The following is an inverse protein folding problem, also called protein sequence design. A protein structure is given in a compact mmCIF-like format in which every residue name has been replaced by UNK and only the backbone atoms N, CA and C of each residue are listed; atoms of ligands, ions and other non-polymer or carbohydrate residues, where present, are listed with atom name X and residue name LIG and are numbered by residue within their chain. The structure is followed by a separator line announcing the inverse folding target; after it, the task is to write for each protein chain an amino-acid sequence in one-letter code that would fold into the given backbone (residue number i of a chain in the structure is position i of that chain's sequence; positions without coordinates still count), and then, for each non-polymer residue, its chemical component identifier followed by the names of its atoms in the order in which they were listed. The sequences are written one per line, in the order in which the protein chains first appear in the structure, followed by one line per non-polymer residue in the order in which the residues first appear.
data_IF_847968052027
#
_entry.id   IF_847968052027
#
_cell.length_a   1.000
_cell.length_b   1.000
_cell.length_c   1.000
_cell.angle_alpha   90.00
_cell.angle_beta   90.00
_cell.angle_gamma   90.00
#
_symmetry.space_group_name_H-M   'P 1'
#
loop_
_entity.id
_entity.type
_entity.pdbx_description
1 polymer ?
#
# COMPACT_ATOMS: atom_id res chain seq x y z
N UNK A 1 -22.61 12.82 9.01
CA UNK A 1 -21.63 11.80 8.33
C UNK A 1 -20.73 11.55 8.52
N UNK A 2 -20.34 10.33 8.57
CA UNK A 2 -19.02 9.77 8.97
C UNK A 2 -18.20 10.36 8.07
N UNK A 3 -16.95 10.36 8.20
CA UNK A 3 -15.56 10.67 7.61
C UNK A 3 -15.28 9.81 6.97
N UNK A 4 -15.40 9.15 5.27
CA UNK A 4 -15.10 7.86 4.21
C UNK A 4 -13.68 8.39 4.21
N UNK A 5 -13.14 6.72 4.21
CA UNK A 5 -11.83 6.64 4.02
C UNK A 5 -11.39 5.28 2.91
N UNK A 6 -10.89 5.22 2.04
CA UNK A 6 -10.67 4.85 1.31
C UNK A 6 -9.28 3.74 1.51
N UNK A 7 -9.26 2.53 1.57
CA UNK A 7 -7.87 1.61 2.20
C UNK A 7 -7.56 1.18 0.81
N UNK A 8 -6.80 1.09 0.42
CA UNK A 8 -6.39 0.31 -0.86
C UNK A 8 -5.48 -0.67 -1.05
N UNK A 9 -5.93 -2.43 -1.03
CA UNK A 9 -4.84 -2.77 -0.79
C UNK A 9 -5.40 -3.63 0.88
N UNK A 10 -6.89 -3.56 1.11
CA UNK A 10 -7.02 -3.80 2.40
C UNK A 10 -6.94 -5.90 2.62
N UNK A 11 -6.74 -6.21 1.55
CA UNK A 11 -6.36 -7.69 1.85
C UNK A 11 -5.34 -8.29 2.28
N UNK A 12 -4.04 -7.29 2.14
CA UNK A 12 -3.03 -7.07 3.00
C UNK A 12 -2.94 -7.11 3.84
N UNK A 13 -1.13 -7.56 4.84
CA UNK A 13 -1.81 -7.30 6.31
C UNK A 13 -1.53 -5.83 6.94
N UNK A 14 -0.56 -4.57 6.41
CA UNK A 14 -0.81 -3.29 6.48
C UNK A 14 -2.47 -3.21 6.38
N UNK A 15 -2.90 -3.43 5.51
CA UNK A 15 -4.10 -2.92 4.78
C UNK A 15 -5.31 -3.23 5.63
N UNK A 16 -5.47 -4.80 6.48
CA UNK A 16 -6.18 -5.00 7.54
C UNK A 16 -5.67 -4.06 8.36
N UNK A 17 -4.82 -3.89 9.35
CA UNK A 17 -4.42 -3.15 10.65
C UNK A 17 -5.02 -2.04 10.13
N UNK A 18 -4.45 -1.34 9.36
CA UNK A 18 -5.26 0.24 8.66
C UNK A 18 -6.71 0.18 8.81
N UNK A 19 -7.22 -0.57 8.00
CA UNK A 19 -8.58 -0.61 8.43
C UNK A 19 -9.41 -0.66 9.49
N UNK A 20 -9.15 -1.48 10.64
CA UNK A 20 -9.26 -2.13 11.26
C UNK A 20 -9.28 -0.89 12.63
N UNK A 21 -7.89 -0.18 12.41
CA UNK A 21 -7.69 1.30 13.36
C UNK A 21 -8.31 2.11 12.94
N UNK A 22 -9.07 2.37 11.52
CA UNK A 22 -9.68 3.51 10.84
C UNK A 22 -11.05 3.03 11.81
N UNK A 23 -11.64 1.88 11.71
CA UNK A 23 -13.34 1.51 11.92
C UNK A 23 -13.74 1.97 13.14
N UNK A 24 -12.03 1.18 14.17
CA UNK A 24 -11.98 1.42 16.11
C UNK A 24 -12.61 3.34 16.22
N UNK A 25 -11.56 4.24 15.01
CA UNK A 25 -12.08 5.38 15.28
C UNK A 25 -13.23 5.99 14.44
N UNK A 26 -14.41 5.64 13.92
CA UNK A 26 -15.19 5.36 14.37
C UNK A 26 -15.59 6.03 12.65
N UNK A 27 -14.54 6.19 11.68
CA UNK A 27 -14.14 6.28 10.38
C UNK A 27 -15.51 5.19 9.34
N UNK A 28 -15.82 5.59 8.50
CA UNK A 28 -16.58 4.37 7.35
C UNK A 28 -15.22 4.34 6.25
N UNK A 29 -14.77 3.33 6.20
CA UNK A 29 -13.95 2.28 5.32
C UNK A 29 -14.59 2.01 3.92
N UNK A 30 -14.12 1.79 3.50
CA UNK A 30 -13.87 1.51 2.02
C UNK A 30 -12.61 0.34 1.53
N UNK A 31 -12.65 -0.76 1.67
CA UNK A 31 -11.21 -1.35 0.83
C UNK A 31 -11.28 -2.18 0.14
N UNK A 32 -10.39 -1.70 -0.74
CA UNK A 32 -10.53 -2.13 -2.35
C UNK A 32 -9.62 -3.71 -2.43
N UNK A 33 -10.70 -4.75 -3.06
CA UNK A 33 -9.88 -5.63 -3.55
C UNK A 33 -10.03 -6.25 -4.77
N UNK A 34 -9.28 -6.81 -5.05
CA UNK A 34 -9.07 -7.08 -6.58
C UNK A 34 -10.68 -8.81 -7.28
N UNK A 35 -10.80 -9.09 -6.23
CA UNK A 35 -11.90 -10.21 -6.32
C UNK A 35 -12.59 -9.92 -5.11
N UNK A 36 -14.36 -9.88 -5.32
CA UNK A 36 -15.07 -9.63 -3.98
C UNK A 36 -15.05 -11.31 -3.10
N UNK A 37 -14.56 -12.16 -3.71
CA UNK A 37 -14.20 -13.26 -3.18
C UNK A 37 -13.54 -13.37 -1.36
N UNK A 38 -12.32 -12.46 -1.85
CA UNK A 38 -11.77 -12.20 -0.70
C UNK A 38 -12.07 -11.33 0.44
N UNK A 39 -13.34 -10.86 0.27
CA UNK A 39 -13.94 -9.64 1.25
C UNK A 39 -14.13 -10.13 2.09
N UNK A 40 -14.99 -11.33 2.12
CA UNK A 40 -15.33 -12.22 3.52
C UNK A 40 -14.02 -12.70 4.37
N UNK A 41 -13.45 -13.61 4.05
CA UNK A 41 -11.84 -13.45 4.88
C UNK A 41 -11.21 -11.94 5.52
N UNK A 42 -11.15 -11.00 4.88
CA UNK A 42 -11.18 -9.54 5.41
C UNK A 42 -11.74 -9.24 6.30
N UNK A 43 -13.16 -8.96 6.09
CA UNK A 43 -14.38 -9.13 6.99
C UNK A 43 -14.24 -9.59 8.38
N UNK A 44 -14.28 -11.00 8.50
CA UNK A 44 -13.80 -11.91 9.25
C UNK A 44 -12.46 -11.35 10.60
N UNK A 45 -11.55 -11.08 9.45
CA UNK A 45 -10.21 -10.81 9.97
C UNK A 45 -10.76 -9.56 10.71
N UNK A 46 -11.07 -8.95 10.34
CA UNK A 46 -11.30 -7.12 10.86
C UNK A 46 -12.47 -7.53 12.01
N UNK A 47 -13.02 -8.26 12.08
CA UNK A 47 -14.30 -8.15 13.04
C UNK A 47 -14.29 -8.59 14.45
N UNK A 48 -12.51 -9.43 14.57
CA UNK A 48 -12.20 -9.85 15.81
C UNK A 48 -11.77 -9.04 16.19
N UNK A 49 -11.46 -7.65 15.81
CA UNK A 49 -10.29 -6.97 16.49
C UNK A 49 -11.24 -4.94 16.42
N UNK A 50 -12.26 -4.96 15.48
CA UNK A 50 -13.07 -3.66 15.21
C UNK A 50 -14.50 -4.43 14.86
N UNK A 51 -15.43 -2.79 14.98
CA UNK A 51 -16.51 -2.78 14.77
C UNK A 51 -16.44 -3.04 13.51
N UNK A 52 -17.37 -3.65 12.41
CA UNK A 52 -17.60 -3.86 11.25
C UNK A 52 -18.88 -3.07 10.15
N UNK A 53 -19.48 -2.35 11.11
CA UNK A 53 -20.98 -1.60 10.43
C UNK A 53 -20.34 -0.70 9.24
N UNK A 54 -19.48 -0.39 9.41
CA UNK A 54 -19.07 0.74 8.32
C UNK A 54 -18.08 0.40 7.53
N UNK A 55 -17.89 -0.65 7.26
CA UNK A 55 -17.25 -1.52 6.66
C UNK A 55 -17.99 -2.18 5.22
N UNK A 56 -17.25 -1.41 3.76
CA UNK A 56 -17.58 -2.06 2.86
C UNK A 56 -16.82 -2.27 1.95
N UNK A 57 -16.41 -3.21 0.46
CA UNK A 57 -15.78 -3.76 0.09
C UNK A 57 -15.85 -2.76 -1.72
N UNK A 58 -15.22 -2.72 -2.55
CA UNK A 58 -15.10 -2.71 -4.30
C UNK A 58 -14.11 -3.52 -4.48
N UNK A 59 -14.06 -3.85 -6.05
CA UNK A 59 -13.79 -4.22 -6.77
C UNK A 59 -12.47 -3.32 -7.70
N UNK A 60 -11.00 -3.29 -7.38
CA UNK A 60 -10.35 -2.42 -8.49
C UNK A 60 -8.88 -2.96 -8.77
N UNK A 61 -8.37 -2.92 -9.74
CA UNK A 61 -7.30 -3.38 -9.60
C UNK A 61 -6.23 -2.09 -10.64
N UNK A 62 -4.73 -2.50 -9.54
CA UNK A 62 -4.06 -1.13 -10.01
C UNK A 62 -3.43 -0.96 -11.34
N UNK A 63 -3.65 -2.22 -12.02
CA UNK A 63 -3.22 -2.61 -13.81
C UNK A 63 -4.23 -2.02 -14.25
N UNK A 64 -5.28 -1.75 -14.24
CA UNK A 64 -6.81 -0.85 -14.82
C UNK A 64 -7.17 0.68 -14.05
N UNK A 65 -7.77 1.24 -15.12
CA UNK A 65 -7.78 2.78 -15.36
C UNK A 65 -9.43 2.18 -14.29
N UNK A 66 -10.00 1.28 -14.86
CA UNK A 66 -11.74 1.08 -14.61
C UNK A 66 -11.82 1.15 -13.08
N UNK A 67 -13.04 1.74 -12.58
CA UNK A 67 -13.42 1.67 -11.03
C UNK A 67 -12.98 2.52 -10.22
N UNK A 68 -12.05 3.21 -10.20
CA UNK A 68 -11.27 3.76 -9.20
C UNK A 68 -12.09 5.20 -9.05
N UNK A 69 -12.40 6.00 -9.81
CA UNK A 69 -13.09 7.19 -9.59
C UNK A 69 -14.54 7.16 -9.15
N UNK A 70 -15.17 6.09 -9.86
CA UNK A 70 -16.49 5.61 -8.60
C UNK A 70 -16.36 5.09 -7.49
N UNK A 71 -14.93 4.16 -6.73
CA UNK A 71 -14.77 4.01 -5.84
C UNK A 71 -14.37 5.09 -4.89
N UNK A 72 -13.85 5.47 -5.44
CA UNK A 72 -13.39 6.91 -4.39
C UNK A 72 -14.45 8.20 -4.14
N UNK A 73 -16.11 7.61 -4.54
CA UNK A 73 -16.98 8.81 -4.30
C UNK A 73 -16.91 9.21 -3.26
N UNK A 74 -17.17 10.34 -2.47
CA UNK A 74 -17.26 11.16 -1.19
C UNK A 74 -16.46 10.44 -0.23
N UNK A 75 -14.98 9.99 -0.65
CA UNK A 75 -13.82 9.93 -0.06
C UNK A 75 -13.13 10.83 0.37
N UNK A 76 -13.11 11.35 1.67
CA UNK A 76 -12.23 12.74 2.35
C UNK A 76 -10.66 12.26 2.33
N UNK A 77 -10.63 10.82 2.22
CA UNK A 77 -8.76 10.41 2.87
C UNK A 77 -8.47 9.09 2.04
N UNK A 78 -7.33 8.93 1.56
CA UNK A 78 -7.19 7.48 0.75
C UNK A 78 -5.77 6.80 1.76
N UNK A 79 -6.00 5.53 2.14
CA UNK A 79 -4.59 5.42 2.44
C UNK A 79 -4.29 4.28 1.37
N UNK A 80 -3.28 4.50 0.41
CA UNK A 80 -2.61 3.66 -0.53
C UNK A 80 -1.68 3.03 -0.38
N UNK A 81 -2.53 1.45 0.21
CA UNK A 81 -1.38 0.77 0.67
C UNK A 81 -1.08 -0.31 -0.58
N UNK A 82 -2.03 -0.36 -1.50
CA UNK A 82 -1.81 -1.63 -2.55
C UNK A 82 -0.45 -1.21 -3.11
N UNK A 83 0.26 -2.34 -3.18
CA UNK A 83 1.24 -2.18 -4.05
C UNK A 83 1.33 -3.77 -4.85
N UNK A 84 1.62 -3.89 -6.31
CA UNK A 84 1.92 -4.92 -6.68
C UNK A 84 3.01 -5.18 -5.84
N UNK A 85 3.07 -6.94 -5.97
CA UNK A 85 3.85 -7.89 -5.22
C UNK A 85 4.27 -8.85 -5.69
N UNK A 86 5.29 -8.97 -6.56
CA UNK A 86 5.93 -10.40 -7.50
C UNK A 86 7.03 -10.52 -6.40
N UNK A 87 6.90 -11.51 -5.99
CA UNK A 87 8.28 -12.50 -5.12
C UNK A 87 8.96 -13.02 -5.55
N UNK A 88 9.37 -12.92 -7.40
CA UNK A 88 10.38 -13.52 -8.20
C UNK A 88 11.04 -12.35 -8.75
N UNK A 89 11.93 -12.12 -8.61
CA UNK A 89 12.79 -10.76 -9.50
C UNK A 89 12.63 -11.27 -11.21
N UNK A 90 11.63 -10.65 -11.83
CA UNK A 90 11.33 -10.60 -12.66
C UNK A 90 12.77 -10.70 -14.02
N UNK A 91 11.87 -11.66 -14.96
CA UNK A 91 12.95 -11.16 -16.22
C UNK A 91 13.61 -10.03 -17.20
N UNK A 92 12.35 -9.33 -16.70
CA UNK A 92 11.82 -7.67 -17.12
C UNK A 92 12.07 -7.21 -16.13
N UNK A 93 12.77 -6.15 -15.67
CA UNK A 93 12.16 -5.15 -14.42
C UNK A 93 10.77 -4.63 -14.48
N UNK A 94 10.78 -4.30 -16.11
CA UNK A 94 9.28 -3.24 -16.15
C UNK A 94 8.02 -4.01 -15.67
N UNK A 95 8.43 -5.58 -16.02
CA UNK A 95 6.68 -6.19 -14.92
C UNK A 95 7.01 -5.57 -13.54
N UNK A 96 7.40 -5.25 -12.89
CA UNK A 96 7.53 -4.85 -11.14
C UNK A 96 7.18 -3.52 -11.30
N UNK A 97 8.35 -2.58 -12.41
CA UNK A 97 8.45 -1.33 -11.97
C UNK A 97 7.08 -0.53 -12.18
N UNK A 98 6.75 -0.87 -13.92
CA UNK A 98 5.43 0.18 -14.54
C UNK A 98 4.15 -0.25 -13.96
N UNK A 99 3.51 -1.36 -13.00
CA UNK A 99 2.73 -1.81 -12.28
C UNK A 99 2.81 -0.49 -11.11
N UNK A 100 3.85 -0.71 -10.30
CA UNK A 100 3.51 0.17 -9.48
C UNK A 100 3.98 1.56 -9.84
N UNK A 101 4.62 1.75 -11.08
CA UNK A 101 4.35 3.71 -10.93
C UNK A 101 3.40 3.86 -11.65
N UNK A 102 2.52 3.08 -12.34
CA UNK A 102 1.02 3.29 -12.97
C UNK A 102 0.43 2.85 -11.87
N UNK A 103 0.20 2.05 -11.31
CA UNK A 103 -1.20 1.91 -10.41
C UNK A 103 -1.02 3.13 -9.12
N UNK A 104 0.46 3.61 -8.94
CA UNK A 104 0.32 4.96 -7.56
C UNK A 104 -0.40 5.69 -8.24
N UNK A 105 -0.04 6.30 -9.70
CA UNK A 105 -0.11 6.92 -10.40
C UNK A 105 -1.89 6.86 -10.75
N UNK A 106 -2.97 5.88 -10.71
CA UNK A 106 -3.95 5.74 -10.96
C UNK A 106 -4.70 6.22 -9.81
N UNK A 107 -4.40 5.99 -8.88
CA UNK A 107 -5.06 6.07 -7.31
C UNK A 107 -4.44 7.62 -7.32
N UNK A 108 -3.91 8.24 -7.58
CA UNK A 108 -3.34 9.61 -7.09
C UNK A 108 -4.26 10.56 -8.10
N UNK A 109 -4.64 9.89 -9.50
CA UNK A 109 -5.28 10.40 -10.44
C UNK A 109 -6.69 10.34 -10.31
N UNK A 110 -7.44 9.67 -9.52
CA UNK A 110 -8.73 9.11 -8.92
C UNK A 110 -8.71 9.77 -7.89
N UNK A 111 -7.87 10.10 -6.52
CA UNK A 111 -8.54 10.98 -5.55
C UNK A 111 -8.30 12.42 -6.14
N UNK A 112 -7.57 13.10 -7.09
CA UNK A 112 -7.70 14.20 -7.43
C UNK A 112 -9.48 15.11 -7.99
N UNK A 113 -9.16 13.81 -8.67
CA UNK A 113 -10.55 13.85 -9.61
C UNK A 113 -12.00 13.90 -8.85
N UNK A 114 -11.80 13.20 -7.23
CA UNK A 114 -13.06 13.48 -6.52
C UNK A 114 -12.59 14.01 -5.34
N UNK A 115 -11.40 15.17 -5.51
CA UNK A 115 -11.34 15.76 -4.64
C UNK A 115 -10.62 15.70 -3.39
N UNK A 116 -10.17 14.33 -3.26
CA UNK A 116 -9.64 13.79 -1.85
C UNK A 116 -8.58 14.32 -1.19
N UNK A 117 -9.12 14.84 0.21
CA UNK A 117 -8.35 16.09 0.81
C UNK A 117 -6.85 15.55 0.89
N UNK A 118 -6.55 14.76 1.17
CA UNK A 118 -5.36 14.06 1.13
C UNK A 118 -5.31 12.11 1.46
N UNK A 119 -3.98 11.80 0.71
CA UNK A 119 -3.80 10.57 0.26
C UNK A 119 -2.32 10.32 0.92
N UNK A 120 -2.19 8.89 1.45
CA UNK A 120 -1.04 8.32 2.51
C UNK A 120 -0.94 7.20 2.03
N UNK A 121 0.53 7.63 1.08
CA UNK A 121 1.07 6.31 0.40
C UNK A 121 1.66 5.64 1.43
N UNK A 122 1.63 4.19 1.26
CA UNK A 122 2.71 3.24 1.90
C UNK A 122 4.20 2.80 1.08
N UNK A 123 4.81 3.84 0.97
CA UNK A 123 6.17 3.43 0.31
C UNK A 123 6.80 2.45 1.06
N UNK A 124 8.23 2.62 1.39
CA UNK A 124 9.02 1.46 1.82
C UNK A 124 10.47 2.06 2.49
N UNK A 125 11.43 1.83 3.56
CA UNK A 125 12.28 2.27 3.95
C UNK A 125 13.60 1.77 2.85
N UNK A 126 13.42 1.11 1.94
CA UNK A 126 13.79 0.32 0.66
C UNK A 126 14.21 1.87 -0.33
N UNK A 127 13.36 2.20 -0.44
CA UNK A 127 12.95 3.83 -1.50
C UNK A 127 14.07 4.81 -1.25
N UNK A 128 14.81 4.66 0.16
CA UNK A 128 15.50 5.46 1.04
C UNK A 128 16.57 5.04 1.47
N UNK A 129 17.24 3.96 1.31
CA UNK A 129 18.83 3.47 1.87
C UNK A 129 19.17 2.25 1.14
N UNK A 130 18.23 1.80 0.22
CA UNK A 130 19.07 0.53 -0.44
C UNK A 130 20.03 0.84 -1.45
N UNK A 131 21.28 0.06 -1.10
CA UNK A 131 22.46 0.00 -1.60
C UNK A 131 23.82 1.10 -0.62
N UNK A 132 22.89 1.62 -0.15
CA UNK A 132 23.60 2.63 1.19
C UNK A 132 24.14 1.40 2.14
N UNK A 133 25.45 1.55 2.88
CA UNK A 133 25.88 0.60 4.29
C UNK A 133 25.61 1.36 5.46
N UNK A 134 25.84 2.10 5.44
CA UNK A 134 26.01 3.34 6.86
C UNK A 134 25.48 4.86 6.64
N UNK A 135 24.98 5.54 7.56
CA UNK A 135 24.72 6.93 7.51
C UNK A 135 23.35 7.48 8.35
N UNK A 136 23.23 8.61 8.27
CA UNK A 136 21.64 9.43 8.82
C UNK A 136 21.06 9.42 7.29
N UNK A 137 19.76 9.12 7.15
CA UNK A 137 18.90 9.70 6.10
C UNK A 137 17.77 10.06 6.77
N UNK A 138 17.09 10.90 6.21
CA UNK A 138 15.81 11.88 6.57
C UNK A 138 15.20 11.69 5.48
N UNK A 139 14.12 12.69 4.85
CA UNK A 139 13.11 13.10 3.64
C UNK A 139 13.52 13.34 2.45
N UNK A 140 14.56 13.99 2.27
CA UNK A 140 15.30 14.10 0.96
C UNK A 140 16.51 12.99 0.31
N UNK A 141 16.25 11.84 1.24
CA UNK A 141 17.22 10.81 0.97
C UNK A 141 16.44 9.66 -0.02
N UNK A 142 17.11 9.53 -0.71
CA UNK A 142 16.86 8.84 -1.88
C UNK A 142 17.54 7.58 -2.22
N UNK A 143 16.97 6.23 -2.59
CA UNK A 143 18.00 5.72 -3.10
C UNK A 143 18.03 5.50 -4.38
N UNK A 144 19.53 5.26 -5.29
CA UNK A 144 19.59 5.61 -6.43
C UNK A 144 18.92 4.41 -7.53
N UNK A 145 17.98 4.52 -8.13
CA UNK A 145 17.85 3.80 -9.09
C UNK A 145 18.27 3.05 -10.43
N UNK A 146 19.73 3.83 -10.50
CA UNK A 146 20.72 3.71 -11.53
C UNK A 146 21.52 2.66 -10.91
N UNK A 147 21.50 2.46 -9.67
CA UNK A 147 22.44 1.76 -8.96
C UNK A 147 21.88 0.45 -8.93
N UNK A 148 22.73 -1.08 -8.80
CA UNK A 148 22.42 -2.33 -8.28
C UNK A 148 21.53 -2.48 -7.29
N UNK A 149 20.44 -2.10 -7.10
CA UNK A 149 19.96 -2.48 -5.99
C UNK A 149 18.69 -3.19 -6.06
N UNK A 150 18.67 -3.68 -6.73
CA UNK A 150 17.65 -4.85 -7.19
C UNK A 150 16.33 -4.59 -7.54
N UNK A 151 15.50 -4.80 -8.46
CA UNK A 151 14.06 -4.81 -8.95
C UNK A 151 13.13 -3.94 -8.17
N UNK A 152 13.17 -4.54 -6.81
CA UNK A 152 11.69 -4.30 -5.69
C UNK A 152 12.19 -2.76 -5.26
N UNK A 153 13.30 -2.72 -4.88
CA UNK A 153 14.02 -1.60 -4.50
C UNK A 153 14.26 -0.07 -5.35
N UNK A 154 14.41 -0.64 -6.61
CA UNK A 154 14.33 0.32 -8.01
C UNK A 154 12.43 0.63 -7.89
N UNK A 155 12.06 -0.59 -7.92
CA UNK A 155 10.28 -0.20 -8.29
C UNK A 155 9.62 0.77 -7.28
N UNK A 156 9.71 0.82 -5.83
CA UNK A 156 9.51 1.22 -4.58
C UNK A 156 10.34 2.51 -4.48
N UNK A 157 11.38 2.88 -5.07
CA UNK A 157 12.03 4.55 -5.22
C UNK A 157 11.44 4.77 -6.42
N UNK A 158 11.24 4.41 -7.88
CA UNK A 158 10.21 5.23 -8.75
C UNK A 158 9.02 5.40 -8.36
N UNK A 159 8.20 4.59 -7.57
CA UNK A 159 6.74 4.56 -7.84
C UNK A 159 6.73 6.22 -6.61
N UNK A 160 7.69 5.98 -5.68
CA UNK A 160 7.73 7.33 -4.93
C UNK A 160 8.14 8.63 -5.33
N UNK A 161 9.30 8.50 -6.44
CA UNK A 161 9.38 9.82 -6.57
C UNK A 161 8.33 10.04 -7.58
N UNK A 162 7.64 9.21 -8.69
CA UNK A 162 6.68 9.40 -9.64
C UNK A 162 5.42 10.19 -8.87
N UNK A 163 4.84 9.84 -7.91
CA UNK A 163 4.36 10.16 -6.45
C UNK A 163 4.10 11.37 -6.36
N UNK A 164 5.08 12.05 -5.75
CA UNK A 164 5.57 13.12 -5.17
C UNK A 164 5.82 14.25 -6.39
N UNK A 165 5.96 13.87 -7.70
CA UNK A 165 6.43 14.50 -8.98
C UNK A 165 4.97 14.80 -9.55
N UNK A 166 3.95 13.79 -9.22
CA UNK A 166 2.24 14.17 -9.58
C UNK A 166 1.82 15.05 -8.09
N UNK A 167 1.91 14.82 -7.45
CA UNK A 167 1.26 15.51 -6.25
C UNK A 167 1.63 16.70 -6.23
N UNK A 168 2.76 17.38 -6.20
CA UNK A 168 3.41 18.60 -6.41
C UNK A 168 2.50 19.39 -7.90
N UNK A 169 2.25 18.60 -9.31
CA UNK A 169 2.13 19.45 -10.35
C UNK A 169 0.21 19.42 -10.18
N UNK A 170 -0.62 18.50 -9.03
CA UNK A 170 -1.50 18.48 -9.33
C UNK A 170 -2.52 18.78 -7.74
N UNK A 171 -1.31 19.85 -6.75
CA UNK A 171 -1.71 20.09 -5.74
C UNK A 171 -2.62 19.41 -5.04
N UNK A 172 -2.38 17.84 -4.70
CA UNK A 172 -2.13 17.21 -3.95
C UNK A 172 -1.60 16.93 -2.56
N UNK A 173 -2.45 16.70 -1.69
CA UNK A 173 -1.80 16.77 0.15
C UNK A 173 -1.36 15.38 0.12
N UNK A 174 0.10 14.56 -0.60
CA UNK A 174 0.39 13.40 -0.48
C UNK A 174 1.02 13.67 1.13
N UNK A 175 1.36 12.18 2.07
CA UNK A 175 2.11 11.97 3.20
C UNK A 175 2.76 10.70 2.54
N UNK A 176 3.80 10.51 2.90
CA UNK A 176 4.90 9.20 2.32
C UNK A 176 5.01 8.68 3.33
N UNK A 177 4.65 7.60 3.99
CA UNK A 177 5.03 6.59 4.71
C UNK A 177 6.11 5.34 4.34
N UNK A 178 7.19 5.27 5.04
CA UNK A 178 8.63 4.41 4.74
C UNK A 178 8.41 3.37 5.68
N UNK A 179 7.68 2.64 5.53
CA UNK A 179 8.09 1.14 7.08
C UNK A 179 9.32 0.28 6.53
N UNK A 180 9.80 0.14 7.48
CA UNK A 180 11.00 -1.11 7.58
C UNK A 180 10.29 -2.42 7.51
N UNK A 181 10.88 -3.60 8.31
CA UNK A 181 10.17 -4.75 8.88
C UNK A 181 9.03 -3.93 9.78
N UNK A 182 7.74 -4.88 8.92
CA UNK A 182 6.29 -4.55 9.86
C UNK A 182 6.31 -6.19 10.18
N UNK A 183 6.01 -6.17 11.33
CA UNK A 183 5.79 -7.97 12.35
C UNK A 183 4.80 -7.30 13.37
N UNK A 184 3.91 -8.38 13.38
CA UNK A 184 2.71 -8.37 14.55
C UNK A 184 2.01 -9.77 14.06
N UNK A 185 1.07 -10.12 15.09
CA UNK A 185 -0.37 -10.83 14.52
C UNK A 185 -0.86 -10.63 13.64
N UNK A 186 -1.31 -11.60 12.53
CA UNK A 186 -2.78 -11.85 11.65
C UNK A 186 -3.68 -11.85 11.85
N UNK A 187 -4.66 -10.78 11.12
CA UNK A 187 -5.96 -11.02 11.54
C UNK A 187 -6.65 -12.11 10.81
N UNK A 188 -6.48 -12.44 9.47
CA UNK A 188 -6.59 -13.52 8.97
C UNK A 188 -6.09 -14.80 9.42
N UNK A 189 -5.29 -14.95 9.90
CA UNK A 189 -4.48 -16.27 10.38
C UNK A 189 -3.62 -16.50 9.33
N UNK A 190 -3.16 -15.78 8.21
CA UNK A 190 -2.40 -16.33 6.73
C UNK A 190 -0.79 -15.04 7.08
N UNK A 191 -0.32 -16.32 6.71
CA UNK A 191 1.08 -15.45 7.38
C UNK A 191 1.65 -15.17 5.69
N UNK A 192 1.14 -13.67 5.47
CA UNK A 192 1.51 -13.02 3.93
C UNK A 192 2.02 -11.70 4.08
N UNK A 193 3.14 -11.43 2.84
CA UNK A 193 4.26 -10.74 3.62
C UNK A 193 5.72 -10.84 3.42
N UNK A 194 6.66 -9.78 2.66
CA UNK A 194 8.07 -10.82 3.37
C UNK A 194 8.75 -10.37 4.29
N UNK A 195 8.15 -9.31 5.73
CA UNK A 195 8.46 -9.27 6.91
C UNK A 195 8.14 -10.80 7.82
N UNK A 196 6.80 -11.02 7.79
CA UNK A 196 6.31 -12.14 8.57
C UNK A 196 6.85 -13.55 7.42
N UNK A 197 6.78 -13.45 6.43
CA UNK A 197 7.49 -14.69 5.63
C UNK A 197 8.93 -15.19 6.14
N UNK A 198 9.43 -13.92 6.46
CA UNK A 198 11.04 -13.95 6.55
C UNK A 198 10.83 -14.44 8.47
N UNK A 199 10.25 -13.85 9.00
CA UNK A 199 10.34 -14.21 10.53
C UNK A 199 9.74 -15.68 10.91
N UNK A 200 8.76 -16.43 10.13
CA UNK A 200 8.04 -17.22 9.49
C UNK A 200 9.12 -18.41 9.57
N UNK A 201 9.97 -18.10 8.42
CA UNK A 201 11.48 -18.85 8.25
C UNK A 201 12.08 -18.76 9.34
N UNK A 202 13.05 -17.71 9.45
CA UNK A 202 13.34 -17.99 10.74
C UNK A 202 13.01 -18.65 11.86
N UNK A 203 12.04 -18.86 12.76
CA UNK A 203 11.46 -19.58 13.28
C UNK A 203 11.80 -21.25 12.72
N UNK A 204 10.78 -21.69 11.85
CA UNK A 204 11.36 -22.84 11.34
C UNK A 204 12.15 -23.26 10.50
N UNK A 205 13.64 -22.29 11.56
CA UNK A 205 14.87 -22.68 10.92
C UNK A 205 15.40 -22.31 9.62
N UNK A 206 14.77 -22.02 8.59
CA UNK A 206 14.98 -22.00 7.31
C UNK A 206 16.09 -21.15 6.73
N UNK A 207 16.76 -20.31 7.86
CA UNK A 207 18.16 -19.61 7.82
C UNK A 207 18.93 -20.15 8.85
N UNK A 208 20.49 -19.85 8.48
CA UNK A 208 21.36 -20.41 9.89
C UNK A 208 21.21 -19.55 10.88
#
# INVERSE_FOLDING_TARGET
MLTKVMVTGITGYIGQHCGAELLRQGYEVIGTVRSMEKADIVREGIARVAPIDNLTFCETNLLSDEGWKEAMDGCAYVLHVASPFIIANPADENEMISPAVDGTLRVLSAAKANGVNRVVLTSSLIAIIAGKLSGHYGTDSWSDPDANIGTYAKSKTLAEQAAWEFAEANDINLVVINPGGVMGPTLTGRVEGESLTMISDIINGKYP
#
